data_IF_465407707705
#
_entry.id   IF_465407707705
#
_cell.length_a   1.000
_cell.length_b   1.000
_cell.length_c   1.000
_cell.angle_alpha   90.00
_cell.angle_beta   90.00
_cell.angle_gamma   90.00
#
_symmetry.space_group_name_H-M   'P 1'
#
loop_
_entity.id
_entity.type
_entity.pdbx_description
1 polymer ?
#
# COMPACT_ATOMS: atom_id res chain seq x y z
N UNK A 1 -32.20 -3.96 0.79
CA UNK A 1 -31.46 -3.33 2.34
C UNK A 1 -32.45 -2.74 2.87
N UNK A 2 -32.77 -1.52 2.72
CA UNK A 2 -33.85 -0.30 3.52
C UNK A 2 -34.77 -1.53 4.33
N UNK A 3 -35.68 -1.95 3.06
CA UNK A 3 -36.82 -2.57 3.93
C UNK A 3 -36.22 -3.40 5.38
N UNK A 4 -35.36 -3.89 4.40
CA UNK A 4 -34.50 -5.11 5.85
C UNK A 4 -34.97 -4.45 7.40
N UNK A 5 -33.42 -3.26 7.46
CA UNK A 5 -33.06 -2.46 8.00
C UNK A 5 -34.20 -1.93 8.81
N UNK A 6 -35.64 -1.81 8.48
CA UNK A 6 -36.79 -1.19 8.86
C UNK A 6 -37.29 -2.26 10.02
N UNK A 7 -37.06 -3.30 9.72
CA UNK A 7 -37.64 -4.53 10.60
C UNK A 7 -36.52 -5.36 11.67
N UNK A 8 -35.57 -4.86 11.91
CA UNK A 8 -34.53 -4.67 13.04
C UNK A 8 -34.41 -4.35 14.11
N UNK A 9 -34.12 -4.74 15.25
CA UNK A 9 -33.84 -3.38 16.60
C UNK A 9 -32.41 -2.96 16.36
N UNK A 10 -32.65 -1.44 16.50
CA UNK A 10 -31.31 -0.74 16.02
C UNK A 10 -30.28 -1.50 16.83
N UNK A 11 -29.87 -1.88 17.99
CA UNK A 11 -28.85 -2.59 19.35
C UNK A 11 -28.12 -3.47 18.61
N UNK A 12 -29.03 -4.38 17.39
CA UNK A 12 -28.69 -5.47 16.87
C UNK A 12 -27.28 -5.54 15.87
N UNK A 13 -26.36 -6.58 16.04
CA UNK A 13 -25.73 -6.56 14.95
C UNK A 13 -25.86 -7.01 13.32
N UNK A 14 -26.57 -7.38 13.42
CA UNK A 14 -26.83 -7.02 11.91
C UNK A 14 -27.53 -5.66 11.29
N UNK A 15 -28.32 -4.65 12.61
CA UNK A 15 -28.44 -3.42 12.17
C UNK A 15 -27.33 -2.64 11.66
N UNK A 16 -26.13 -2.92 12.79
CA UNK A 16 -25.12 -2.29 12.53
C UNK A 16 -24.27 -2.46 11.34
N UNK A 17 -24.36 -3.54 10.66
CA UNK A 17 -23.86 -4.37 9.33
C UNK A 17 -24.81 -3.90 7.96
N UNK A 18 -26.01 -3.40 8.58
CA UNK A 18 -26.68 -2.99 7.52
C UNK A 18 -26.19 -1.27 7.45
N UNK A 19 -26.50 -0.96 8.34
CA UNK A 19 -26.20 0.41 8.47
C UNK A 19 -24.93 0.74 8.04
N UNK A 20 -23.58 0.15 8.29
CA UNK A 20 -22.46 0.64 7.96
C UNK A 20 -22.38 0.80 5.97
N UNK A 21 -23.05 -0.63 5.68
CA UNK A 21 -23.40 -0.32 4.29
C UNK A 21 -24.11 0.42 3.53
N UNK A 22 -24.91 0.90 4.17
CA UNK A 22 -26.07 1.97 3.43
C UNK A 22 -25.37 3.10 4.03
N UNK A 23 -24.42 3.42 5.03
CA UNK A 23 -23.63 4.98 4.87
C UNK A 23 -22.94 4.91 3.45
N UNK A 24 -22.03 3.48 3.38
CA UNK A 24 -20.86 3.77 2.41
C UNK A 24 -21.87 3.33 0.91
N UNK A 25 -23.06 3.23 0.96
CA UNK A 25 -23.14 2.52 -0.51
C UNK A 25 -22.92 3.24 -1.59
N UNK A 26 -23.10 4.69 -1.80
CA UNK A 26 -22.09 5.44 -3.08
C UNK A 26 -20.90 4.79 -3.80
N UNK A 27 -20.24 4.93 -2.38
CA UNK A 27 -18.99 4.06 -2.24
C UNK A 27 -18.54 2.97 -3.14
N UNK A 28 -19.27 1.88 -2.24
CA UNK A 28 -19.65 0.43 -2.78
C UNK A 28 -19.69 0.35 -3.99
N UNK A 29 -20.74 0.73 -4.45
CA UNK A 29 -21.27 0.74 -6.39
C UNK A 29 -20.30 1.58 -6.77
N UNK A 30 -19.76 2.27 -6.79
CA UNK A 30 -19.03 3.30 -7.44
C UNK A 30 -17.94 2.40 -9.26
N UNK A 31 -17.76 1.42 -8.25
CA UNK A 31 -17.61 0.21 -9.53
C UNK A 31 -18.50 0.05 -10.32
N UNK A 32 -19.73 0.36 -10.55
CA UNK A 32 -20.72 -0.14 -11.48
C UNK A 32 -20.92 1.24 -12.41
N UNK A 33 -19.88 2.23 -12.19
CA UNK A 33 -20.08 3.31 -13.00
C UNK A 33 -19.29 3.65 -13.01
N UNK A 34 -17.79 3.23 -12.95
CA UNK A 34 -16.28 3.53 -13.00
C UNK A 34 -15.66 2.23 -13.54
N UNK A 35 -15.65 1.87 -14.82
CA UNK A 35 -14.71 0.71 -15.68
C UNK A 35 -13.77 0.17 -15.13
N UNK A 36 -12.76 1.61 -14.77
CA UNK A 36 -11.32 1.77 -14.38
C UNK A 36 -10.97 0.88 -12.80
N UNK A 37 -12.40 1.01 -11.89
CA UNK A 37 -12.26 0.82 -10.42
C UNK A 37 -12.58 -1.06 -10.53
N UNK A 38 -11.25 -1.73 -9.83
CA UNK A 38 -11.49 -2.55 -9.53
C UNK A 38 -13.02 -3.62 -8.84
N UNK A 39 -13.27 -4.50 -9.04
CA UNK A 39 -14.66 -5.08 -8.29
C UNK A 39 -14.16 -5.66 -7.04
N UNK A 40 -12.48 -6.28 -6.78
CA UNK A 40 -12.28 -6.57 -5.74
C UNK A 40 -10.67 -5.69 -5.29
N UNK A 41 -10.31 -6.22 -3.92
CA UNK A 41 -9.48 -5.62 -3.02
C UNK A 41 -7.92 -6.49 -3.48
N UNK A 42 -8.33 -7.53 -4.99
CA UNK A 42 -6.27 -8.55 -4.95
C UNK A 42 -5.50 -7.67 -5.26
N UNK A 43 -5.48 -7.20 -5.97
CA UNK A 43 -3.98 -6.18 -6.20
C UNK A 43 -3.38 -5.28 -4.71
N UNK A 44 -4.29 -4.59 -4.05
CA UNK A 44 -4.14 -4.54 -2.79
C UNK A 44 -3.45 -5.71 -1.74
N UNK A 45 -4.30 -6.81 -1.56
CA UNK A 45 -3.86 -7.93 -0.86
C UNK A 45 -2.76 -8.48 -1.67
N UNK A 46 -2.32 -8.57 -2.74
CA UNK A 46 -1.31 -9.03 -3.51
C UNK A 46 -0.12 -8.27 -2.71
N UNK A 47 -0.57 -6.89 -2.46
CA UNK A 47 0.77 -5.59 -2.14
C UNK A 47 1.21 -6.48 -0.42
N UNK A 48 0.47 -6.45 0.25
CA UNK A 48 -0.39 -6.59 1.63
C UNK A 48 0.73 -7.78 1.90
N UNK A 49 0.74 -8.75 1.35
CA UNK A 49 0.43 -10.14 1.27
C UNK A 49 2.16 -10.74 1.42
N UNK A 50 3.06 -9.57 0.61
CA UNK A 50 4.78 -10.11 0.59
C UNK A 50 5.61 -9.65 2.34
N UNK A 51 4.60 -8.58 2.68
CA UNK A 51 4.58 -8.18 4.50
C UNK A 51 4.12 -8.91 5.55
N UNK A 52 2.71 -9.21 4.97
CA UNK A 52 2.48 -10.07 6.27
C UNK A 52 3.24 -12.05 5.79
N UNK A 53 3.90 -12.26 4.75
CA UNK A 53 4.64 -13.37 4.85
C UNK A 53 5.83 -13.20 5.11
N UNK A 54 6.14 -12.56 5.11
CA UNK A 54 7.64 -12.00 5.82
C UNK A 54 7.79 -11.75 6.58
N UNK A 55 6.76 -11.29 7.48
CA UNK A 55 7.27 -10.67 9.09
C UNK A 55 6.67 -12.25 9.74
N UNK A 56 7.01 -13.42 9.57
CA UNK A 56 7.58 -14.83 10.14
C UNK A 56 8.59 -14.82 10.17
N UNK A 57 9.63 -14.34 9.25
CA UNK A 57 10.82 -14.37 8.96
C UNK A 57 11.85 -13.51 9.59
N UNK A 58 11.17 -12.17 9.86
CA UNK A 58 11.41 -10.99 10.51
C UNK A 58 11.48 -10.91 11.92
N UNK A 59 10.70 -11.65 12.77
CA UNK A 59 10.59 -12.24 13.64
C UNK A 59 9.88 -10.94 14.79
N UNK A 60 10.21 -9.59 14.36
CA UNK A 60 10.02 -8.68 14.81
C UNK A 60 10.01 -7.17 14.65
N UNK A 61 10.03 -6.26 14.59
CA UNK A 61 10.61 -4.85 14.71
C UNK A 61 11.64 -4.50 16.24
N UNK A 62 11.29 -4.62 17.18
CA UNK A 62 12.05 -4.70 17.74
C UNK A 62 11.28 -2.57 18.72
N UNK A 63 11.29 -2.19 18.11
CA UNK A 63 10.68 -0.80 18.50
C UNK A 63 10.12 -0.45 17.21
N UNK A 64 8.97 0.50 18.07
CA UNK A 64 8.13 1.36 17.06
C UNK A 64 8.90 2.49 15.53
N UNK A 65 10.45 2.53 15.80
CA UNK A 65 11.44 3.57 15.12
C UNK A 65 11.77 2.42 13.78
N UNK A 66 12.37 1.05 14.73
CA UNK A 66 12.26 0.12 14.07
C UNK A 66 11.23 -0.17 12.53
N UNK A 67 10.63 -0.17 13.24
CA UNK A 67 8.88 -0.79 12.49
C UNK A 67 8.84 0.65 11.02
N UNK A 68 9.22 1.73 11.60
CA UNK A 68 8.86 2.83 10.64
C UNK A 68 9.96 2.57 9.11
N UNK A 69 11.50 2.32 9.90
CA UNK A 69 12.10 2.48 8.90
C UNK A 69 11.75 1.05 7.85
N UNK A 70 11.31 0.00 8.51
CA UNK A 70 11.18 -1.30 7.74
C UNK A 70 10.33 -0.82 6.45
N UNK A 71 8.97 -0.36 6.86
CA UNK A 71 8.18 0.41 6.42
C UNK A 71 8.53 1.18 5.10
N UNK A 72 9.33 2.04 5.30
CA UNK A 72 9.78 2.94 4.52
C UNK A 72 10.35 2.28 3.37
N UNK A 73 11.79 1.10 3.82
CA UNK A 73 12.04 0.55 3.03
C UNK A 73 11.28 -0.54 1.72
N UNK A 74 10.75 -1.12 2.83
CA UNK A 74 9.58 -1.74 2.27
C UNK A 74 8.52 -1.35 1.17
N UNK A 75 8.46 -0.05 1.37
CA UNK A 75 7.47 0.95 0.35
C UNK A 75 8.16 1.45 -0.61
N UNK A 76 9.74 1.62 -0.41
CA UNK A 76 10.47 2.17 -1.90
C UNK A 76 10.42 0.74 -2.38
N UNK A 77 11.15 -0.45 -2.03
CA UNK A 77 11.06 -1.95 -2.43
C UNK A 77 9.73 -1.96 -3.39
N UNK A 78 8.51 -2.20 -2.89
CA UNK A 78 6.93 -1.95 -3.92
C UNK A 78 7.28 -0.75 -5.21
N UNK A 79 7.29 0.40 -4.41
CA UNK A 79 7.56 1.65 -5.69
C UNK A 79 8.38 1.13 -6.86
N UNK A 80 9.79 0.77 -6.59
CA UNK A 80 10.84 -0.20 -7.27
C UNK A 80 9.90 -0.65 -8.54
N UNK A 81 9.72 -1.47 -8.19
CA UNK A 81 8.62 -2.89 -8.80
C UNK A 81 7.78 -2.22 -9.32
N UNK A 82 6.88 -1.15 -9.40
CA UNK A 82 5.71 -0.83 -10.01
C UNK A 82 6.22 0.18 -10.94
N UNK A 83 7.44 0.78 -10.84
CA UNK A 83 7.73 1.53 -12.18
C UNK A 83 8.96 0.57 -13.05
N UNK A 84 8.76 -1.06 -12.51
CA UNK A 84 9.46 -1.68 -13.37
C UNK A 84 10.99 -1.83 -13.08
N UNK A 85 11.07 -1.39 -12.21
CA UNK A 85 13.22 -1.79 -12.11
C UNK A 85 13.65 -2.89 -11.02
N UNK A 86 14.80 -3.26 -11.18
CA UNK A 86 15.36 -4.37 -10.10
C UNK A 86 15.56 -3.80 -8.71
N UNK A 87 14.57 -4.26 -7.74
CA UNK A 87 14.97 -3.95 -6.77
C UNK A 87 16.38 -3.66 -6.18
N UNK A 88 17.44 -4.87 -6.40
CA UNK A 88 18.09 -4.97 -5.66
C UNK A 88 19.18 -3.57 -6.39
N UNK A 89 19.35 -3.71 -7.87
CA UNK A 89 20.31 -2.49 -8.79
C UNK A 89 19.57 -1.19 -7.88
N UNK A 90 18.57 -0.68 -7.89
CA UNK A 90 17.94 0.17 -7.46
C UNK A 90 18.28 0.74 -5.42
N UNK A 91 17.93 -0.16 -4.60
CA UNK A 91 18.50 -0.23 -3.37
C UNK A 91 20.25 0.20 -3.63
N UNK A 92 20.82 -0.64 -4.33
CA UNK A 92 22.41 -0.70 -4.06
C UNK A 92 22.65 0.74 -4.80
N UNK A 93 22.20 1.36 -5.60
CA UNK A 93 22.82 2.54 -6.26
C UNK A 93 22.06 3.50 -5.50
N UNK A 94 20.85 4.19 -4.72
CA UNK A 94 20.27 4.48 -3.75
C UNK A 94 21.15 4.33 -2.48
N UNK A 95 21.72 3.49 -2.14
CA UNK A 95 22.45 3.48 -0.84
C UNK A 95 23.43 3.87 -0.93
N UNK A 96 24.34 3.45 -2.43
CA UNK A 96 25.13 3.91 -2.16
C UNK A 96 25.81 5.67 -2.65
N UNK A 97 24.90 6.38 -3.06
CA UNK A 97 24.64 7.80 -3.60
C UNK A 97 23.81 8.44 -2.60
N UNK A 98 23.65 8.46 -1.16
CA UNK A 98 22.47 8.55 -0.75
C UNK A 98 23.67 9.43 0.46
N UNK A 99 24.98 9.01 1.03
CA UNK A 99 25.53 9.89 1.79
C UNK A 99 25.93 11.36 1.19
N UNK A 100 26.20 11.00 -0.02
CA UNK A 100 26.66 12.22 -0.62
C UNK A 100 25.69 12.91 -1.13
N UNK A 101 24.43 12.43 -1.51
CA UNK A 101 23.37 13.40 -2.54
C UNK A 101 22.84 14.45 -1.59
N UNK A 102 23.09 15.49 -2.17
CA UNK A 102 22.32 16.58 -1.89
C UNK A 102 21.07 16.36 -1.59
N UNK A 103 20.37 17.27 0.14
CA UNK A 103 18.99 16.97 0.11
C UNK A 103 17.69 17.16 -0.10
N UNK A 104 18.13 18.66 -1.11
CA UNK A 104 17.34 19.35 -1.97
C UNK A 104 17.40 18.42 -3.42
N UNK A 105 18.06 18.01 -3.95
CA UNK A 105 17.40 16.27 -4.57
C UNK A 105 17.45 15.19 -4.50
N UNK A 106 16.53 14.97 -3.31
CA UNK A 106 16.41 13.59 -2.74
C UNK A 106 15.34 13.04 -3.91
N UNK A 107 14.59 14.28 -4.28
CA UNK A 107 13.34 13.44 -5.34
C UNK A 107 14.05 12.79 -6.63
N UNK A 108 15.49 12.77 -6.99
CA UNK A 108 16.17 11.94 -7.92
C UNK A 108 16.52 10.88 -7.77
N UNK A 109 16.30 10.11 -6.53
CA UNK A 109 16.48 8.86 -5.79
C UNK A 109 14.81 8.39 -5.90
N UNK A 110 14.07 9.01 -6.03
CA UNK A 110 12.81 8.15 -5.78
C UNK A 110 12.23 7.11 -6.63
N UNK A 111 11.85 5.91 -6.74
CA UNK A 111 11.63 5.22 -7.86
C UNK A 111 11.20 5.31 -9.07
N UNK A 112 9.90 6.26 -8.95
CA UNK A 112 9.63 7.22 -10.74
C UNK A 112 10.20 8.39 -10.81
N UNK A 113 11.45 8.65 -10.28
CA UNK A 113 12.83 9.45 -11.16
C UNK A 113 14.04 8.78 -11.32
N UNK A 114 13.84 7.66 -10.44
CA UNK A 114 15.00 7.06 -10.43
C UNK A 114 15.62 6.69 -11.86
N UNK A 115 17.04 6.76 -12.03
CA UNK A 115 17.35 6.66 -13.34
C UNK A 115 18.69 5.68 -13.15
N UNK A 116 19.18 4.53 -13.61
CA UNK A 116 20.78 4.06 -13.18
C UNK A 116 21.85 4.69 -13.44
N UNK A 117 22.93 4.54 -13.20
CA UNK A 117 23.89 5.68 -12.93
C UNK A 117 24.32 4.62 -14.29
N UNK A 118 24.82 3.77 -14.36
CA UNK A 118 25.12 3.03 -15.57
C UNK A 118 24.48 3.32 -17.41
N UNK A 119 23.61 4.05 -17.18
CA UNK A 119 22.41 4.24 -18.53
C UNK A 119 22.78 5.69 -19.08
N UNK A 120 23.82 5.90 -18.46
CA UNK A 120 24.65 7.22 -19.21
C UNK A 120 25.79 7.28 -20.11
#
# INVERSE_FOLDING_TARGET
>A
MLLQRQKLPDSSATARALDYSLKRWAALTLFTTNGQLPVDNNWIEKRIRSIAVGRNNWMFAGSLRAGQRAAAVMSLIQSARLNGHDTYAYLKDVLTRLPTHKASRIEELLPHRWAAADAA
#
